data_IF_107044617659
#
_entry.id   IF_107044617659
#
_cell.length_a   1.000
_cell.length_b   1.000
_cell.length_c   1.000
_cell.angle_alpha   90.00
_cell.angle_beta   90.00
_cell.angle_gamma   90.00
#
_symmetry.space_group_name_H-M   'P 1'
#
loop_
_entity.id
_entity.type
_entity.pdbx_description
1 polymer ?
#
# COMPACT_ATOMS: atom_id res chain seq x y z
N UNK A 1 1.80 16.40 -4.77
CA UNK A 1 2.03 15.50 -4.32
C UNK A 1 3.75 14.75 -5.27
N UNK A 2 4.66 14.94 -4.61
CA UNK A 2 6.53 13.70 -5.52
C UNK A 2 5.68 12.64 -5.89
N UNK A 3 6.31 12.60 -6.75
CA UNK A 3 6.83 10.84 -7.46
C UNK A 3 5.79 10.62 -8.65
N UNK A 4 5.43 9.10 -8.68
CA UNK A 4 4.45 8.73 -9.67
C UNK A 4 4.16 9.86 -10.77
N UNK A 5 5.07 9.83 -11.47
CA UNK A 5 4.95 10.78 -12.16
C UNK A 5 3.94 10.71 -13.59
N UNK A 6 3.81 9.35 -14.07
CA UNK A 6 2.72 8.87 -14.85
C UNK A 6 1.12 9.01 -14.32
N UNK A 7 1.04 8.47 -13.12
CA UNK A 7 -0.38 8.01 -12.59
C UNK A 7 -0.91 9.95 -11.89
N UNK A 8 0.40 10.85 -12.03
CA UNK A 8 -0.22 12.08 -12.09
C UNK A 8 -0.34 12.77 -12.86
N UNK A 9 0.05 12.55 -14.28
CA UNK A 9 -0.21 12.85 -15.46
C UNK A 9 -1.32 12.69 -16.07
N UNK A 10 -1.72 11.40 -16.02
CA UNK A 10 -2.55 11.08 -16.36
C UNK A 10 -4.34 11.52 -15.14
N UNK A 11 -3.58 11.61 -14.45
CA UNK A 11 -5.29 12.14 -13.31
C UNK A 11 -5.23 13.28 -13.43
N UNK A 12 -4.00 14.35 -13.36
CA UNK A 12 -4.77 15.46 -14.36
C UNK A 12 -5.29 15.95 -15.17
N UNK A 13 -4.97 15.27 -16.27
CA UNK A 13 -5.86 15.27 -17.37
C UNK A 13 -7.86 15.00 -16.93
N UNK A 14 -7.48 13.89 -16.51
CA UNK A 14 -9.22 13.26 -15.57
C UNK A 14 -9.44 14.83 -15.10
N UNK A 15 -9.41 14.80 -13.92
CA UNK A 15 -9.78 15.63 -12.98
C UNK A 15 -9.86 17.36 -13.95
N UNK A 16 -8.74 17.97 -14.59
CA UNK A 16 -9.40 19.01 -15.53
C UNK A 16 -10.62 18.88 -16.63
N UNK A 17 -10.64 17.67 -17.22
CA UNK A 17 -11.60 17.78 -18.12
C UNK A 17 -12.81 17.28 -17.32
N UNK A 18 -13.23 16.29 -16.22
CA UNK A 18 -14.11 16.75 -15.08
C UNK A 18 -14.85 18.05 -14.79
N UNK A 19 -13.53 18.55 -13.95
CA UNK A 19 -14.07 20.35 -13.71
C UNK A 19 -14.34 20.91 -15.05
N UNK A 20 -13.66 21.17 -16.11
CA UNK A 20 -14.09 21.37 -16.91
C UNK A 20 -15.70 21.14 -18.06
N UNK A 21 -16.44 20.44 -17.81
CA UNK A 21 -17.25 19.89 -17.51
C UNK A 21 -18.44 20.03 -16.65
N UNK A 22 -17.87 20.46 -15.32
CA UNK A 22 -18.48 20.52 -14.28
C UNK A 22 -19.75 19.16 -13.59
N UNK A 23 -18.78 17.62 -14.59
CA UNK A 23 -19.18 16.66 -13.74
C UNK A 23 -18.24 15.61 -12.68
N UNK A 24 -18.82 15.01 -12.26
CA UNK A 24 -18.31 13.64 -11.02
C UNK A 24 -17.00 13.04 -11.75
N UNK A 25 -15.47 13.46 -11.45
CA UNK A 25 -14.19 12.11 -11.80
C UNK A 25 -15.50 10.93 -12.15
N UNK A 26 -15.24 9.83 -13.54
CA UNK A 26 -14.70 8.58 -13.31
C UNK A 26 -14.22 8.11 -11.72
N UNK A 27 -14.93 6.85 -11.66
CA UNK A 27 -14.70 6.05 -10.13
C UNK A 27 -13.02 5.99 -10.62
N UNK A 28 -12.27 5.76 -9.59
CA UNK A 28 -10.60 5.54 -9.15
C UNK A 28 -10.26 4.46 -8.61
N UNK A 29 -9.42 3.44 -8.82
CA UNK A 29 -9.33 2.20 -8.36
C UNK A 29 -7.47 2.55 -8.11
N UNK A 30 -6.74 2.98 -6.93
CA UNK A 30 -5.46 3.11 -6.71
C UNK A 30 -5.26 1.67 -6.22
N UNK A 31 -3.87 0.91 -6.26
CA UNK A 31 -3.61 -0.22 -5.88
C UNK A 31 -1.99 0.02 -5.75
N UNK A 32 -1.66 -0.67 -4.96
CA UNK A 32 -0.28 -0.94 -4.69
C UNK A 32 0.16 -0.91 -3.53
N UNK A 33 1.84 -1.13 -2.59
CA UNK A 33 2.14 -1.39 -1.73
C UNK A 33 1.39 -0.45 -0.52
N UNK A 34 1.46 -0.98 0.23
CA UNK A 34 1.12 0.08 1.65
C UNK A 34 2.21 1.14 1.76
N UNK A 35 1.42 2.62 2.35
CA UNK A 35 2.21 3.90 2.51
C UNK A 35 2.56 4.73 1.74
N UNK A 36 2.20 4.40 0.16
CA UNK A 36 2.64 5.12 -0.52
C UNK A 36 2.01 6.44 -0.86
N UNK A 37 0.75 6.51 -0.04
CA UNK A 37 0.12 7.45 -0.72
C UNK A 37 -1.04 7.96 -1.27
N UNK A 38 -1.75 6.44 -0.95
CA UNK A 38 -3.34 6.43 -2.18
C UNK A 38 -4.13 7.54 -0.94
N UNK A 39 -4.39 7.00 -0.08
CA UNK A 39 -5.33 8.37 0.60
C UNK A 39 -4.75 9.61 0.81
N UNK A 40 -3.44 10.23 0.76
CA UNK A 40 -3.04 11.85 -0.13
C UNK A 40 -3.63 11.79 -1.38
N UNK A 41 -3.71 11.08 -2.16
CA UNK A 41 -3.84 11.18 -3.55
C UNK A 41 -5.21 11.61 -3.79
N UNK A 42 -6.41 10.72 -2.91
CA UNK A 42 -7.35 10.87 -2.77
C UNK A 42 -8.33 12.10 -2.81
N UNK A 43 -7.39 12.51 -1.17
CA UNK A 43 -7.61 13.87 -0.66
C UNK A 43 -7.48 15.25 -1.76
N UNK A 44 -6.10 14.69 -2.63
CA UNK A 44 -5.75 15.35 -4.11
C UNK A 44 -6.46 15.54 -4.71
N UNK A 45 -7.21 14.59 -5.45
CA UNK A 45 -8.27 14.76 -6.29
C UNK A 45 -9.28 15.07 -5.48
N UNK A 46 -10.06 15.36 -4.90
CA UNK A 46 -11.04 16.03 -4.24
C UNK A 46 -11.08 17.61 -4.30
N UNK A 47 -9.57 17.68 -3.46
CA UNK A 47 -9.15 19.47 -3.53
C UNK A 47 -9.33 20.02 -4.75
N UNK A 48 -8.48 19.00 -6.16
CA UNK A 48 -8.62 19.94 -7.04
C UNK A 48 -9.82 20.06 -7.91
N UNK A 49 -10.79 18.91 -7.69
CA UNK A 49 -12.02 19.33 -8.26
C UNK A 49 -13.02 19.93 -7.60
N UNK A 50 -12.41 20.66 -6.17
CA UNK A 50 -13.47 21.48 -5.75
C UNK A 50 -14.09 21.01 -4.73
N UNK A 51 -14.60 19.62 -4.62
CA UNK A 51 -15.67 18.92 -4.08
C UNK A 51 -15.34 18.44 -2.49
N UNK A 52 -16.77 18.03 -1.69
CA UNK A 52 -16.19 16.96 -0.80
C UNK A 52 -15.34 15.92 -0.64
N UNK A 53 -15.00 16.00 0.60
CA UNK A 53 -13.82 14.70 0.78
C UNK A 53 -15.13 13.63 1.96
N UNK A 54 -15.16 12.96 1.34
CA UNK A 54 -15.72 11.69 2.46
C UNK A 54 -14.69 10.40 2.73
N UNK A 55 -14.18 10.31 3.63
CA UNK A 55 -13.33 8.54 3.88
C UNK A 55 -13.78 7.43 5.01
N UNK A 56 -13.81 6.27 3.95
CA UNK A 56 -13.85 5.55 5.12
C UNK A 56 -12.77 4.22 4.87
N UNK A 57 -13.42 2.70 5.57
CA UNK A 57 -12.70 1.92 4.51
C UNK A 57 -13.57 0.54 5.12
N UNK A 58 -13.37 -0.58 4.17
CA UNK A 58 -13.83 -1.67 3.79
C UNK A 58 -14.57 -2.42 5.37
N UNK A 59 -13.32 -2.56 6.21
CA UNK A 59 -13.43 -3.24 7.54
C UNK A 59 -14.88 -1.95 8.34
N UNK A 60 -14.59 -1.19 8.19
CA UNK A 60 -15.66 -0.21 9.00
C UNK A 60 -17.12 -0.08 8.53
N UNK A 61 -17.15 -0.87 7.02
CA UNK A 61 -18.85 -0.54 6.38
C UNK A 61 -18.78 -2.44 6.52
N UNK A 62 -19.62 -2.74 7.73
CA UNK A 62 -19.86 -3.67 7.96
C UNK A 62 -21.60 -4.44 7.33
N UNK A 63 -22.12 -3.67 6.84
CA UNK A 63 -23.30 -3.88 6.69
C UNK A 63 -24.08 -2.64 5.28
N UNK A 64 -25.26 -3.47 4.69
CA UNK A 64 -25.07 -2.74 3.65
C UNK A 64 -25.97 -1.07 4.06
N UNK A 65 -26.50 -1.14 5.10
CA UNK A 65 -26.71 0.00 5.92
C UNK A 65 -25.62 0.85 6.19
N UNK A 66 -24.54 0.90 6.43
CA UNK A 66 -23.48 1.61 7.02
C UNK A 66 -23.29 2.34 5.54
N UNK A 67 -23.08 1.32 4.57
CA UNK A 67 -22.99 2.18 3.52
C UNK A 67 -23.47 2.73 2.50
N UNK A 68 -25.22 2.34 2.71
CA UNK A 68 -26.49 3.27 2.65
C UNK A 68 -26.49 4.67 3.10
N UNK A 69 -26.13 4.98 4.43
CA UNK A 69 -25.99 6.31 5.36
C UNK A 69 -25.24 7.00 4.70
N UNK A 70 -23.83 6.46 4.25
CA UNK A 70 -22.29 6.90 3.93
C UNK A 70 -23.28 7.84 2.29
N UNK A 71 -23.52 6.75 1.79
CA UNK A 71 -23.98 7.32 0.04
C UNK A 71 -25.11 8.49 -0.15
N UNK A 72 -26.00 8.17 0.69
CA UNK A 72 -27.34 9.46 1.03
C UNK A 72 -26.72 10.48 1.55
N UNK A 73 -25.60 10.84 2.49
CA UNK A 73 -25.11 12.02 2.51
C UNK A 73 -24.57 12.46 1.68
N UNK A 74 -23.88 12.01 0.84
CA UNK A 74 -22.71 12.26 -0.61
C UNK A 74 -24.09 13.84 -0.76
N UNK A 75 -22.92 15.18 -1.63
CA UNK A 75 -23.31 15.90 -2.00
C UNK A 75 -22.98 15.85 -3.78
N UNK A 76 -23.32 16.46 -4.40
CA UNK A 76 -22.98 16.30 -6.21
C UNK A 76 -21.70 16.02 -6.27
N UNK A 77 -20.97 15.34 -6.97
CA UNK A 77 -19.94 15.31 -7.01
C UNK A 77 -18.46 15.25 -6.04
N UNK A 78 -19.06 14.87 -4.85
CA UNK A 78 -18.36 14.49 -3.71
C UNK A 78 -18.00 13.35 -4.06
N UNK A 79 -15.95 13.46 -3.39
CA UNK A 79 -15.49 12.43 -3.48
C UNK A 79 -15.67 11.39 -2.27
N UNK A 80 -16.01 10.25 -2.57
CA UNK A 80 -16.21 9.27 -1.04
C UNK A 80 -14.95 8.42 -1.43
N UNK A 81 -14.18 8.43 -0.67
CA UNK A 81 -12.93 7.45 -0.24
C UNK A 81 -13.06 6.04 0.52
N UNK A 82 -12.66 4.96 -0.22
CA UNK A 82 -12.88 3.62 0.55
C UNK A 82 -11.45 2.99 0.46
N UNK A 83 -10.79 3.14 1.78
CA UNK A 83 -9.44 2.08 2.15
C UNK A 83 -9.83 0.86 2.30
N UNK A 84 -8.79 -0.18 1.81
CA UNK A 84 -9.09 -1.83 1.82
C UNK A 84 -10.26 -2.04 1.22
N UNK A 85 -10.44 -1.82 -0.22
CA UNK A 85 -12.06 -1.75 -0.30
C UNK A 85 -12.03 -3.39 -0.42
N UNK A 86 -10.93 -4.31 -0.99
CA UNK A 86 -10.91 -5.24 -1.04
C UNK A 86 -11.22 -6.34 0.09
N UNK A 87 -11.91 -5.51 1.33
CA UNK A 87 -12.78 -6.44 2.82
C UNK A 87 -13.82 -6.19 2.73
N UNK A 88 -14.48 -5.37 1.98
CA UNK A 88 -16.14 -5.02 1.56
C UNK A 88 -16.69 -6.61 2.14
N UNK A 89 -17.90 -6.83 2.70
CA UNK A 89 -18.43 -8.06 2.21
C UNK A 89 -18.86 -8.00 0.85
N UNK A 90 -19.69 -9.05 0.53
CA UNK A 90 -20.31 -9.42 -0.94
C UNK A 90 -21.74 -8.63 -0.80
N UNK A 91 -22.33 -8.78 0.21
CA UNK A 91 -23.92 -8.05 0.39
C UNK A 91 -23.97 -6.46 0.36
N UNK A 92 -22.27 -5.95 0.78
CA UNK A 92 -21.84 -4.89 0.38
C UNK A 92 -21.47 -4.00 -0.92
N UNK A 93 -20.61 -5.09 -1.47
CA UNK A 93 -20.56 -4.96 -2.59
C UNK A 93 -21.87 -4.74 -3.92
N UNK A 94 -22.28 -5.55 -3.51
CA UNK A 94 -24.09 -5.75 -4.58
C UNK A 94 -24.80 -4.51 -4.24
N UNK A 95 -24.47 -3.63 -3.04
CA UNK A 95 -25.03 -2.50 -3.01
C UNK A 95 -24.90 -1.59 -3.70
N UNK A 96 -23.05 -1.88 -3.50
CA UNK A 96 -22.52 -0.65 -4.23
C UNK A 96 -22.00 -0.73 -6.09
N UNK A 97 -22.51 -1.62 -6.75
CA UNK A 97 -22.89 -1.76 -7.80
C UNK A 97 -23.91 -1.03 -8.49
N UNK A 98 -24.49 -0.69 -8.19
CA UNK A 98 -26.01 0.17 -9.02
C UNK A 98 -25.46 1.82 -8.87
N UNK A 99 -25.31 1.71 -7.05
CA UNK A 99 -24.74 3.21 -6.46
C UNK A 99 -23.36 4.03 -7.46
N UNK A 100 -22.28 2.50 -8.05
CA UNK A 100 -21.71 3.17 -9.45
C UNK A 100 -21.86 3.53 -10.47
N UNK A 101 -22.69 2.72 -11.07
CA UNK A 101 -23.01 2.36 -12.65
C UNK A 101 -24.33 3.63 -12.62
N UNK A 102 -25.52 3.33 -11.73
CA UNK A 102 -26.65 4.41 -12.23
C UNK A 102 -27.13 5.36 -10.95
N UNK A 103 -26.02 5.62 -10.21
CA UNK A 103 -26.23 6.45 -9.21
C UNK A 103 -27.14 6.23 -7.94
N UNK A 104 -27.82 4.75 -7.97
CA UNK A 104 -29.05 4.51 -7.71
C UNK A 104 -28.57 3.45 -6.58
N UNK A 105 -29.81 3.63 -5.35
CA UNK A 105 -29.07 2.38 -4.14
C UNK A 105 -30.52 1.60 -3.68
N UNK A 106 -30.68 0.41 -4.07
CA UNK A 106 -31.66 -0.36 -4.07
C UNK A 106 -31.69 -1.27 -2.60
N UNK A 107 -32.51 -0.72 -1.22
CA UNK A 107 -32.57 -1.32 -0.16
C UNK A 107 -33.91 -2.04 0.22
N UNK A 108 -33.49 -3.19 0.35
CA UNK A 108 -34.65 -4.09 0.95
C UNK A 108 -35.07 -3.45 2.87
N UNK A 109 -36.43 -2.91 2.57
CA UNK A 109 -36.39 -2.51 4.24
C UNK A 109 -37.96 -3.07 4.79
N UNK A 110 -37.68 -3.89 5.88
CA UNK A 110 -38.43 -5.31 6.64
C UNK A 110 -37.63 -6.14 6.63
N UNK A 111 -38.24 -7.01 6.97
CA UNK A 111 -37.84 -8.57 6.81
C UNK A 111 -39.08 -9.76 6.82
N UNK A 112 -38.66 -10.48 6.27
CA UNK A 112 -39.77 -11.71 5.66
C UNK A 112 -40.24 -11.12 4.45
N UNK A 113 -41.79 -11.08 4.34
CA UNK A 113 -42.85 -11.53 3.16
C UNK A 113 -43.48 -9.99 3.33
N UNK A 114 -42.92 -9.39 3.98
CA UNK A 114 -43.15 -7.63 4.52
C UNK A 114 -42.70 -6.56 4.15
N UNK A 115 -41.52 -7.30 3.50
CA UNK A 115 -40.10 -6.55 3.38
C UNK A 115 -40.49 -6.19 1.61
N UNK A 116 -39.45 -4.52 1.54
CA UNK A 116 -40.16 -3.86 0.73
C UNK A 116 -38.80 -3.61 -0.17
N UNK A 117 -38.63 -3.22 -1.48
CA UNK A 117 -37.24 -2.66 -2.03
C UNK A 117 -37.80 -1.51 -2.16
N UNK A 118 -36.85 -0.53 -1.52
CA UNK A 118 -36.91 1.21 -1.57
C UNK A 118 -35.83 1.89 -2.65
N UNK A 119 -35.77 1.89 -3.71
CA UNK A 119 -34.88 2.56 -4.59
C UNK A 119 -35.09 4.19 -4.75
N UNK A 120 -33.61 4.13 -3.89
CA UNK A 120 -33.11 5.94 -3.79
C UNK A 120 -32.34 6.81 -5.06
N UNK A 121 -32.66 7.46 -5.42
CA UNK A 121 -31.48 8.27 -6.33
C UNK A 121 -30.50 9.05 -5.62
N UNK A 122 -29.61 8.40 -6.01
CA UNK A 122 -28.17 9.41 -5.38
C UNK A 122 -27.32 10.87 -6.20
N UNK A 123 -26.88 11.63 -5.50
CA UNK A 123 -26.30 12.79 -6.86
C UNK A 123 -24.69 11.92 -6.95
N UNK A 124 -24.75 12.72 -8.75
CA UNK A 124 -23.56 11.77 -9.03
C UNK A 124 -22.32 11.98 -8.47
N UNK A 125 -21.43 11.15 -7.88
CA UNK A 125 -20.12 11.05 -7.18
C UNK A 125 -19.21 10.45 -7.65
N UNK A 126 -18.16 10.80 -7.20
CA UNK A 126 -16.85 9.69 -7.63
C UNK A 126 -15.97 8.81 -6.56
N UNK A 127 -16.32 7.46 -6.62
CA UNK A 127 -15.76 6.48 -6.19
C UNK A 127 -14.28 6.48 -6.20
N UNK A 128 -13.15 7.01 -4.96
CA UNK A 128 -11.88 6.45 -5.31
C UNK A 128 -11.38 5.13 -3.84
N UNK A 129 -11.48 4.32 -4.70
CA UNK A 129 -11.32 2.78 -3.95
C UNK A 129 -9.65 2.86 -3.73
N UNK A 130 -8.89 2.22 -2.47
CA UNK A 130 -7.28 1.88 -2.27
C UNK A 130 -7.69 0.50 -2.16
N UNK A 131 -6.52 0.11 -2.66
CA UNK A 131 -6.42 -1.47 -1.89
C UNK A 131 -4.80 -2.28 -1.90
N UNK A 132 -4.33 -2.54 -0.87
CA UNK A 132 -3.32 -3.54 -1.03
C UNK A 132 -2.83 -4.58 -1.97
N UNK A 133 -4.27 -5.58 -2.24
CA UNK A 133 -4.48 -6.50 -2.49
C UNK A 133 -5.52 -6.59 -4.01
N UNK A 134 -4.69 -5.96 -4.89
CA UNK A 134 -5.87 -5.93 -6.22
C UNK A 134 -6.17 -7.08 -6.34
N UNK A 135 -5.69 -8.43 -6.75
CA UNK A 135 -6.49 -9.38 -6.50
C UNK A 135 -7.56 -9.99 -5.85
N UNK A 136 -7.31 -9.21 -5.02
CA UNK A 136 -8.86 -9.78 -4.25
C UNK A 136 -10.19 -9.33 -4.08
N UNK A 137 -9.86 -8.16 -5.26
CA UNK A 137 -10.95 -7.20 -5.52
C UNK A 137 -11.89 -8.60 -6.70
N UNK A 138 -13.22 -8.93 -6.79
CA UNK A 138 -14.32 -9.31 -7.50
C UNK A 138 -14.03 -8.43 -8.94
N UNK A 139 -14.17 -9.60 -9.91
CA UNK A 139 -13.97 -8.50 -11.35
C UNK A 139 -15.45 -7.72 -11.72
N UNK A 140 -16.20 -7.83 -10.97
CA UNK A 140 -17.88 -7.09 -11.27
C UNK A 140 -16.93 -5.97 -10.77
N UNK A 141 -16.85 -5.71 -9.27
CA UNK A 141 -16.36 -4.52 -8.99
C UNK A 141 -15.61 -4.08 -9.54
N UNK A 142 -14.06 -4.38 -10.06
CA UNK A 142 -12.99 -3.88 -10.70
C UNK A 142 -13.39 -3.28 -11.87
N UNK A 143 -14.12 -4.23 -13.00
CA UNK A 143 -14.95 -3.61 -14.30
C UNK A 143 -15.74 -2.26 -13.92
N UNK A 144 -16.06 -1.66 -12.78
CA UNK A 144 -16.85 -0.29 -12.67
C UNK A 144 -15.61 0.34 -12.48
N UNK A 145 -14.58 0.23 -11.95
CA UNK A 145 -13.59 1.48 -12.27
C UNK A 145 -13.20 1.92 -13.27
N UNK A 146 -13.79 2.98 -14.00
CA UNK A 146 -12.71 3.60 -15.27
C UNK A 146 -11.49 3.83 -15.64
N UNK A 147 -10.64 4.42 -13.83
CA UNK A 147 -9.28 5.15 -14.14
C UNK A 147 -8.72 3.81 -12.96
N UNK A 148 -8.53 2.89 -13.44
CA UNK A 148 -7.18 1.82 -12.44
C UNK A 148 -5.80 2.26 -12.53
N UNK A 149 -5.42 2.79 -11.41
CA UNK A 149 -3.98 3.16 -11.18
C UNK A 149 -3.28 2.73 -10.23
N UNK A 150 -2.02 2.34 -10.69
CA UNK A 150 -1.00 1.33 -10.08
C UNK A 150 0.00 2.52 -9.37
N UNK A 151 0.00 2.29 -7.53
CA UNK A 151 1.05 2.85 -7.46
C UNK A 151 2.26 2.15 -7.44
N UNK A 152 3.34 2.71 -7.59
CA UNK A 152 5.08 1.94 -7.56
C UNK A 152 5.41 2.47 -6.06
N UNK A 153 6.40 1.59 -5.74
CA UNK A 153 7.31 2.16 -4.35
C UNK A 153 8.23 3.28 -5.32
N UNK A 154 8.38 4.20 -4.66
CA UNK A 154 9.26 5.99 -5.34
C UNK A 154 11.03 5.22 -5.46
N UNK A 155 11.09 6.26 -6.27
CA UNK A 155 13.02 5.85 -6.21
C UNK A 155 13.37 6.65 -5.48
N UNK A 156 14.91 6.23 -5.20
CA UNK A 156 15.60 7.14 -3.78
C UNK A 156 15.55 8.90 -3.84
N UNK A 157 15.62 9.05 -4.87
CA UNK A 157 15.76 10.20 -5.15
C UNK A 157 14.40 11.54 -5.16
N UNK A 158 13.36 10.34 -5.77
CA UNK A 158 11.42 11.11 -5.13
C UNK A 158 11.50 10.76 -3.69
N UNK A 159 12.12 9.94 -2.88
CA UNK A 159 11.79 9.74 -1.30
C UNK A 159 12.72 11.02 -0.96
N UNK A 160 13.86 11.35 -1.15
CA UNK A 160 14.73 12.25 -0.50
C UNK A 160 14.05 13.52 -0.62
N UNK A 161 13.39 14.25 -1.82
CA UNK A 161 12.42 15.10 -1.56
C UNK A 161 11.26 14.82 -1.02
N UNK A 162 10.71 14.02 -0.87
CA UNK A 162 9.49 14.02 0.28
C UNK A 162 10.14 14.48 1.84
N UNK A 163 11.20 13.72 2.16
CA UNK A 163 11.93 13.62 3.11
C UNK A 163 12.57 15.24 3.59
N UNK A 164 12.94 15.82 2.62
CA UNK A 164 13.25 17.26 2.84
C UNK A 164 12.22 17.75 2.98
N UNK A 165 10.98 17.98 2.18
CA UNK A 165 9.72 18.88 2.72
C UNK A 165 9.44 18.02 3.66
N UNK A 166 9.14 16.72 4.11
CA UNK A 166 8.65 16.73 5.14
C UNK A 166 9.50 17.46 6.57
N UNK A 167 10.80 18.26 6.59
CA UNK A 167 11.89 18.29 7.04
C UNK A 167 11.35 19.90 7.44
N UNK A 168 11.31 20.08 6.13
CA UNK A 168 10.79 21.78 6.09
C UNK A 168 9.80 22.09 7.00
N UNK A 169 8.66 21.22 6.87
CA UNK A 169 7.23 21.42 8.01
C UNK A 169 7.40 20.73 8.91
N UNK A 170 8.42 19.98 9.98
CA UNK A 170 8.83 20.34 11.14
C UNK A 170 9.78 20.81 11.83
N UNK A 171 10.10 21.89 10.80
CA UNK A 171 11.62 23.08 11.12
C UNK A 171 12.62 22.24 11.37
N UNK A 172 13.02 21.40 10.67
CA UNK A 172 14.23 19.82 11.06
C UNK A 172 15.60 20.94 10.07
N UNK A 173 16.71 21.03 10.77
CA UNK A 173 17.86 21.49 10.04
C UNK A 173 18.19 20.34 9.48
N UNK A 174 17.51 19.76 7.90
CA UNK A 174 17.77 18.57 7.10
C UNK A 174 19.27 18.83 6.17
N UNK A 175 20.68 18.50 6.44
CA UNK A 175 21.45 18.14 5.11
C UNK A 175 20.83 17.33 3.52
N UNK A 176 21.06 17.87 2.90
CA UNK A 176 21.07 17.08 1.67
C UNK A 176 21.22 15.87 1.89
N UNK A 177 22.44 15.27 2.15
CA UNK A 177 22.85 13.61 2.26
C UNK A 177 22.47 13.24 3.57
N UNK A 178 21.72 14.06 4.65
CA UNK A 178 21.08 13.16 5.94
C UNK A 178 19.75 12.44 5.07
N UNK A 179 19.20 13.51 4.04
CA UNK A 179 17.84 13.21 3.98
C UNK A 179 17.77 11.96 2.76
N UNK A 180 19.03 11.72 2.23
CA UNK A 180 19.34 10.81 0.91
C UNK A 180 19.46 9.84 1.69
N UNK A 181 20.52 9.82 3.22
CA UNK A 181 20.66 8.13 3.70
C UNK A 181 19.33 7.75 4.62
N UNK A 182 18.11 9.04 5.23
CA UNK A 182 17.28 8.43 5.50
C UNK A 182 15.96 7.82 3.94
N UNK A 183 16.38 8.63 3.03
CA UNK A 183 15.31 8.04 2.30
C UNK A 183 15.75 6.32 1.26
N UNK A 184 17.21 6.13 1.49
CA UNK A 184 17.64 4.90 1.14
C UNK A 184 17.36 3.99 1.86
N UNK A 185 17.12 4.15 3.54
CA UNK A 185 16.27 3.49 4.13
C UNK A 185 15.12 3.43 4.14
N UNK A 186 14.52 4.12 3.82
CA UNK A 186 12.79 3.95 3.54
C UNK A 186 12.36 2.58 2.73
N UNK A 187 12.76 1.76 2.49
CA UNK A 187 11.80 0.90 1.63
C UNK A 187 10.85 1.46 0.39
N UNK A 188 11.63 2.56 -0.82
CA UNK A 188 10.38 3.06 -1.33
C UNK A 188 9.14 3.59 -1.08
N UNK A 189 9.22 4.03 0.50
CA UNK A 189 7.66 4.13 0.71
C UNK A 189 7.93 5.72 1.70
N UNK A 190 7.29 6.36 1.06
CA UNK A 190 6.84 7.69 2.03
C UNK A 190 6.24 7.46 3.69
N UNK A 191 5.72 6.61 4.22
CA UNK A 191 4.97 5.69 5.88
C UNK A 191 6.71 6.11 6.33
N UNK A 192 7.28 5.10 5.36
CA UNK A 192 8.63 4.67 6.30
C UNK A 192 9.43 6.03 6.51
N UNK A 193 9.89 6.31 5.09
CA UNK A 193 10.66 7.52 5.47
C UNK A 193 9.98 8.52 6.42
N UNK A 194 8.60 9.23 6.37
CA UNK A 194 7.85 9.76 7.33
C UNK A 194 8.32 9.46 9.03
N UNK A 195 8.64 8.18 9.03
CA UNK A 195 8.35 7.90 10.57
C UNK A 195 9.86 7.92 10.93
N UNK A 196 10.82 7.25 10.15
CA UNK A 196 12.50 7.44 10.18
C UNK A 196 13.17 8.63 10.33
N UNK A 197 11.98 9.68 9.47
CA UNK A 197 12.51 11.00 9.67
C UNK A 197 11.99 11.93 11.66
N UNK A 198 10.88 11.51 11.73
CA UNK A 198 10.88 11.74 13.12
C UNK A 198 11.55 11.52 14.04
N UNK A 199 12.04 9.96 14.03
CA UNK A 199 12.97 9.11 14.99
C UNK A 199 14.29 9.86 15.11
N UNK A 200 14.81 10.14 13.94
CA UNK A 200 16.21 10.50 13.45
C UNK A 200 16.07 12.49 14.04
N UNK A 201 14.96 13.05 14.01
CA UNK A 201 15.17 14.38 14.40
C UNK A 201 14.62 14.10 16.09
N UNK A 202 14.62 13.49 16.74
CA UNK A 202 14.15 12.87 18.24
C UNK A 202 16.11 13.05 18.61
N UNK A 203 16.75 11.79 17.85
CA UNK A 203 18.26 11.77 17.91
C UNK A 203 18.82 12.93 17.62
N UNK A 204 18.69 13.81 16.71
CA UNK A 204 19.26 15.14 16.30
C UNK A 204 19.29 16.10 17.08
N UNK A 205 18.05 15.79 18.03
CA UNK A 205 17.76 17.34 18.95
C UNK A 205 18.58 16.96 19.93
N UNK A 206 18.97 15.62 20.61
CA UNK A 206 19.92 15.72 21.78
C UNK A 206 21.47 15.90 21.53
N UNK A 207 21.58 15.76 19.82
CA UNK A 207 22.71 15.88 19.33
C UNK A 207 23.64 17.21 18.88
N UNK A 208 22.55 18.51 19.01
CA UNK A 208 22.69 19.84 18.39
C UNK A 208 21.88 20.24 17.39
N UNK A 209 21.40 19.26 17.11
CA UNK A 209 19.99 19.65 15.75
C UNK A 209 20.17 19.62 14.74
N UNK A 210 21.32 20.15 13.86
CA UNK A 210 21.51 19.64 12.37
C UNK A 210 21.34 17.79 12.12
N UNK A 211 20.85 17.35 10.84
CA UNK A 211 20.48 16.01 10.73
C UNK A 211 22.03 15.67 9.46
N UNK A 212 22.87 15.62 9.45
CA UNK A 212 23.51 15.36 8.00
C UNK A 212 23.67 13.93 8.17
N UNK A 213 24.31 13.14 6.78
CA UNK A 213 24.15 11.50 6.82
C UNK A 213 24.97 10.96 7.96
N UNK A 214 26.06 11.53 9.04
CA UNK A 214 26.67 10.79 10.01
C UNK A 214 25.68 10.78 10.79
N UNK A 215 24.52 11.66 11.27
CA UNK A 215 23.91 11.73 12.26
C UNK A 215 22.52 10.61 12.13
N UNK A 216 22.50 10.89 11.04
CA UNK A 216 21.17 10.44 9.94
C UNK A 216 21.46 8.72 10.30
N UNK A 217 22.55 8.17 10.00
CA UNK A 217 23.33 6.83 10.05
C UNK A 217 23.63 6.74 11.21
N UNK A 218 24.00 7.40 12.36
CA UNK A 218 23.98 6.68 13.57
C UNK A 218 22.52 6.84 14.38
N UNK A 219 21.41 6.91 13.89
CA UNK A 219 20.32 7.27 14.77
C UNK A 219 19.77 6.06 13.74
N UNK A 220 19.88 5.66 12.43
CA UNK A 220 18.75 4.39 12.32
C UNK A 220 19.57 3.10 12.60
N UNK A 221 21.05 3.36 12.97
CA UNK A 221 21.78 1.82 13.28
C UNK A 221 20.98 2.16 15.03
N UNK A 222 20.95 3.02 15.88
CA UNK A 222 20.06 2.95 16.70
C UNK A 222 18.46 2.12 17.01
N UNK A 223 17.96 2.57 16.14
CA UNK A 223 16.46 1.81 15.52
C UNK A 223 16.42 1.31 15.21
N UNK A 224 17.80 0.23 15.06
CA UNK A 224 17.90 -1.42 14.60
C UNK A 224 17.82 -1.32 12.74
N UNK A 225 17.54 -0.01 12.22
CA UNK A 225 17.51 0.09 10.78
C UNK A 225 18.44 0.09 10.19
N UNK A 226 19.18 -1.59 9.29
CA UNK A 226 20.12 -1.68 8.58
C UNK A 226 19.87 -1.24 7.20
N UNK A 227 21.68 -0.87 6.66
CA UNK A 227 21.86 -0.21 5.33
C UNK A 227 21.00 -0.46 3.78
N UNK A 228 19.87 -2.11 4.16
CA UNK A 228 18.89 -1.65 3.37
C UNK A 228 17.50 -1.89 3.89
N UNK A 229 17.54 -1.12 5.11
CA UNK A 229 16.26 -0.75 5.45
C UNK A 229 15.80 -1.80 6.27
N UNK A 230 15.57 -2.85 6.30
CA UNK A 230 15.41 -3.75 7.18
C UNK A 230 15.09 -3.58 8.90
N UNK A 231 14.36 -3.56 9.08
CA UNK A 231 14.04 -3.49 11.03
C UNK A 231 14.43 -5.09 11.75
N UNK A 232 14.41 -4.96 12.95
CA UNK A 232 14.58 -5.92 13.69
C UNK A 232 13.89 -7.54 13.66
N UNK A 233 12.61 -7.20 13.38
CA UNK A 233 11.93 -7.98 12.85
C UNK A 233 11.87 -8.66 11.27
N UNK A 234 12.21 -7.99 10.15
CA UNK A 234 12.17 -8.23 9.05
C UNK A 234 13.69 -9.21 8.89
N UNK A 235 14.73 -9.41 9.95
CA UNK A 235 16.12 -9.98 10.24
C UNK A 235 15.50 -11.20 10.74
N UNK A 236 14.30 -10.66 12.10
CA UNK A 236 14.09 -11.92 12.88
C UNK A 236 13.47 -12.96 11.67
N UNK A 237 12.46 -12.55 10.70
CA UNK A 237 12.16 -13.48 10.11
C UNK A 237 12.53 -14.35 9.10
N UNK A 238 13.63 -13.39 8.67
CA UNK A 238 14.60 -13.97 7.31
C UNK A 238 15.83 -14.90 8.28
N UNK A 239 16.04 -14.62 9.71
CA UNK A 239 16.69 -15.74 10.47
C UNK A 239 15.90 -16.83 11.05
N UNK A 240 14.55 -16.78 11.47
CA UNK A 240 13.36 -18.21 11.66
C UNK A 240 13.72 -18.80 10.32
N UNK A 241 13.49 -18.23 8.86
CA UNK A 241 13.47 -19.45 7.64
C UNK A 241 14.80 -20.34 7.37
N UNK A 242 15.86 -19.38 7.73
CA UNK A 242 17.24 -19.77 7.73
C UNK A 242 17.80 -21.07 8.91
N UNK A 243 17.46 -20.24 9.73
CA UNK A 243 18.01 -21.46 10.98
C UNK A 243 17.41 -22.48 11.65
N UNK A 244 15.49 -22.18 11.70
CA UNK A 244 14.45 -22.90 11.86
C UNK A 244 13.88 -24.19 10.85
N UNK A 245 14.49 -23.58 9.45
CA UNK A 245 13.62 -24.57 8.43
C UNK A 245 14.61 -24.17 7.31
N UNK A 246 15.87 -24.37 7.48
CA UNK A 246 17.29 -24.55 6.87
C UNK A 246 16.70 -23.77 5.36
N UNK A 247 16.22 -22.76 5.09
CA UNK A 247 15.89 -21.77 4.05
C UNK A 247 14.84 -21.68 3.42
N UNK A 248 13.82 -23.26 4.21
CA UNK A 248 12.54 -22.99 3.45
C UNK A 248 12.40 -24.10 2.60
N UNK A 249 11.32 -24.76 1.84
CA UNK A 249 10.35 -23.89 1.90
C UNK A 249 9.18 -23.89 3.02
N UNK A 250 8.73 -23.42 3.81
CA UNK A 250 8.09 -23.24 4.77
C UNK A 250 6.57 -22.20 4.67
N UNK A 251 5.50 -23.05 5.53
CA UNK A 251 4.18 -22.42 5.47
C UNK A 251 4.18 -21.45 6.19
N UNK A 252 2.61 -20.30 5.67
CA UNK A 252 3.01 -19.15 6.32
C UNK A 252 2.84 -19.17 7.76
N UNK A 253 1.61 -20.03 8.00
CA UNK A 253 0.72 -20.52 9.79
C UNK A 253 1.91 -20.93 10.57
N UNK A 254 3.21 -21.70 9.93
CA UNK A 254 4.14 -21.97 10.75
C UNK A 254 5.23 -20.82 11.25
N UNK A 255 5.12 -20.01 10.18
CA UNK A 255 6.07 -19.02 10.53
C UNK A 255 5.40 -17.51 11.25
N UNK A 256 3.87 -17.66 11.02
CA UNK A 256 3.30 -16.82 12.10
C UNK A 256 3.30 -16.93 13.64
N UNK A 257 3.43 -18.53 13.71
CA UNK A 257 3.13 -19.16 15.42
C UNK A 257 4.78 -19.16 15.65
N UNK A 258 5.50 -19.14 15.08
CA UNK A 258 7.24 -19.30 15.70
C UNK A 258 7.92 -17.74 15.55
N UNK A 259 7.24 -16.67 15.12
CA UNK A 259 7.13 -15.20 15.16
C UNK A 259 6.39 -14.69 16.03
N UNK A 260 5.31 -15.19 16.94
CA UNK A 260 4.10 -14.85 17.05
C UNK A 260 3.63 -13.65 16.60
N UNK A 261 3.32 -14.11 15.49
CA UNK A 261 2.84 -12.27 14.35
C UNK A 261 1.86 -13.53 13.75
N UNK A 262 0.47 -12.33 13.78
CA UNK A 262 -0.42 -12.25 12.76
C UNK A 262 0.02 -12.54 11.28
N UNK A 263 -0.75 -13.59 10.64
CA UNK A 263 -0.42 -14.13 9.32
C UNK A 263 -0.35 -12.69 8.46
N UNK A 264 -1.81 -11.55 8.42
CA UNK A 264 -2.27 -10.48 7.74
C UNK A 264 -1.03 -9.75 7.58
N UNK A 265 -0.17 -9.34 8.73
CA UNK A 265 1.00 -8.86 9.63
C UNK A 265 2.57 -9.20 8.60
N UNK A 266 2.82 -10.40 8.75
CA UNK A 266 3.91 -11.09 7.62
C UNK A 266 3.29 -10.62 6.50
N UNK A 267 2.29 -11.04 5.53
CA UNK A 267 1.63 -11.09 4.16
C UNK A 267 1.71 -9.36 3.69
N UNK A 268 1.36 -8.83 4.49
CA UNK A 268 1.02 -6.97 3.97
C UNK A 268 2.16 -6.06 4.53
N UNK A 269 3.00 -6.78 5.30
CA UNK A 269 4.06 -5.98 6.16
C UNK A 269 5.09 -5.91 5.95
N UNK A 270 5.98 -7.33 6.59
CA UNK A 270 6.71 -7.79 6.35
C UNK A 270 7.44 -8.25 5.09
N UNK A 271 6.71 -8.67 4.39
CA UNK A 271 7.20 -9.73 3.37
C UNK A 271 7.32 -9.30 1.82
N UNK A 272 6.54 -8.27 1.51
CA UNK A 272 6.56 -7.29 0.04
C UNK A 272 7.71 -6.53 0.11
N UNK A 273 8.34 -6.09 0.81
CA UNK A 273 9.64 -5.79 0.44
C UNK A 273 10.87 -6.58 0.88
N UNK A 274 11.14 -7.58 1.18
CA UNK A 274 11.47 -8.77 1.37
C UNK A 274 11.62 -9.48 -0.10
N UNK A 275 10.87 -9.78 -0.52
CA UNK A 275 9.88 -10.25 -2.31
C UNK A 275 10.71 -9.36 -3.36
N UNK A 276 10.01 -8.19 -2.84
CA UNK A 276 10.86 -6.97 -3.70
C UNK A 276 12.36 -7.04 -3.74
N UNK A 277 13.01 -7.38 -2.91
CA UNK A 277 14.86 -6.79 -2.77
C UNK A 277 15.26 -8.36 -3.13
N UNK A 278 14.57 -9.51 -3.62
CA UNK A 278 14.63 -11.28 -3.76
C UNK A 278 15.73 -11.75 -2.64
N UNK A 279 15.09 -11.04 -1.47
CA UNK A 279 15.98 -11.61 -0.24
C UNK A 279 14.78 -12.70 0.23
N UNK A 280 13.56 -13.11 0.13
CA UNK A 280 12.54 -14.09 0.09
C UNK A 280 11.92 -14.69 -1.25
N UNK A 281 11.88 -15.16 -1.35
CA UNK A 281 10.81 -16.14 -3.14
C UNK A 281 9.41 -16.48 -1.76
N UNK A 282 8.58 -16.43 -2.83
CA UNK A 282 7.03 -17.01 -2.66
C UNK A 282 6.93 -18.07 -3.49
N UNK A 283 6.66 -19.37 -3.09
CA UNK A 283 6.62 -20.61 -3.95
C UNK A 283 5.39 -20.99 -3.89
N UNK A 284 4.73 -22.00 -4.50
CA UNK A 284 3.45 -23.21 -4.04
C UNK A 284 3.08 -23.65 -2.69
N UNK A 285 5.28 -24.24 -2.62
CA UNK A 285 5.12 -25.34 -0.79
C UNK A 285 5.35 -24.02 -0.11
N UNK A 286 5.40 -22.75 -0.22
CA UNK A 286 5.88 -21.60 0.94
C UNK A 286 6.96 -21.02 0.87
N UNK A 287 7.15 -20.14 1.54
CA UNK A 287 8.54 -18.97 1.70
C UNK A 287 9.82 -19.91 1.66
N UNK A 288 10.43 -19.45 0.80
CA UNK A 288 11.88 -19.73 0.84
C UNK A 288 13.08 -18.74 0.89
N UNK A 289 14.03 -18.68 1.26
CA UNK A 289 15.05 -17.80 1.46
C UNK A 289 15.80 -17.36 0.25
N UNK A 290 15.81 -16.50 -0.16
CA UNK A 290 16.31 -16.09 -1.79
C UNK A 290 18.26 -16.05 -1.79
N UNK A 291 18.82 -16.19 -2.50
CA UNK A 291 20.37 -16.00 -2.34
C UNK A 291 20.98 -14.77 -1.49
N UNK A 292 20.18 -13.10 -1.92
CA UNK A 292 20.49 -12.16 -1.40
C UNK A 292 20.14 -12.48 0.02
N UNK A 293 19.34 -12.75 0.57
CA UNK A 293 18.78 -13.34 2.04
C UNK A 293 19.62 -13.60 2.71
N UNK A 294 20.23 -14.83 1.96
CA UNK A 294 21.36 -16.10 2.79
C UNK A 294 22.48 -14.67 3.02
N UNK A 295 23.07 -14.29 1.81
CA UNK A 295 24.54 -13.44 1.66
C UNK A 295 23.62 -12.25 3.22
N UNK A 296 22.93 -11.47 3.14
CA UNK A 296 22.51 -10.59 3.66
C UNK A 296 22.51 -11.10 5.40
N UNK A 297 22.41 -12.29 5.60
CA UNK A 297 22.14 -12.62 6.73
C UNK A 297 23.97 -13.16 7.32
N UNK A 298 24.94 -12.86 6.41
CA UNK A 298 26.38 -13.56 6.48
C UNK A 298 26.63 -14.96 6.89
N UNK A 299 25.36 -15.60 5.70
CA UNK A 299 25.38 -16.95 5.61
C UNK A 299 25.89 -17.59 4.54
N UNK A 300 25.90 -18.57 4.16
CA UNK A 300 26.45 -19.42 3.00
C UNK A 300 24.96 -20.87 2.88
N UNK A 301 24.12 -20.40 1.72
CA UNK A 301 23.37 -21.73 1.17
C UNK A 301 23.85 -22.67 1.38
N UNK A 302 23.63 -24.43 1.64
CA UNK A 302 24.36 -25.26 1.40
C UNK A 302 24.07 -25.44 -0.07
N UNK A 303 25.08 -26.74 -0.54
CA UNK A 303 25.25 -26.96 -2.00
C UNK A 303 23.75 -27.32 -2.84
N UNK A 304 23.39 -28.21 -1.79
CA UNK A 304 21.77 -28.36 -2.75
C UNK A 304 20.71 -26.96 -2.80
N UNK A 305 20.92 -26.57 -1.82
CA UNK A 305 20.30 -25.50 -2.09
C UNK A 305 20.66 -24.18 -2.67
N UNK A 306 21.61 -24.11 -3.33
CA UNK A 306 22.08 -23.59 -4.54
C UNK A 306 21.67 -23.83 -5.09
N UNK A 307 21.60 -25.59 -5.86
CA UNK A 307 20.96 -26.10 -7.19
C UNK A 307 19.46 -25.61 -7.25
N UNK A 308 19.15 -25.49 -6.03
CA UNK A 308 17.36 -25.56 -5.79
C UNK A 308 17.02 -24.13 -6.24
N UNK A 309 17.45 -23.01 -5.57
CA UNK A 309 17.40 -21.80 -6.30
C UNK A 309 17.66 -21.54 -7.33
N UNK A 310 18.61 -22.22 -8.19
CA UNK A 310 18.94 -21.91 -9.71
C UNK A 310 17.77 -22.20 -10.52
N UNK A 311 17.25 -23.75 -9.56
CA UNK A 311 16.24 -23.97 -10.88
C UNK A 311 15.09 -22.86 -10.18
N UNK A 312 14.74 -22.84 -9.27
CA UNK A 312 13.58 -21.54 -9.28
C UNK A 312 13.54 -19.91 -9.90
N UNK A 313 14.41 -19.54 -10.08
CA UNK A 313 15.03 -18.78 -10.54
C UNK A 313 14.89 -18.74 -12.16
N UNK A 314 15.81 -19.68 -12.63
CA UNK A 314 15.30 -20.29 -14.45
C UNK A 314 13.74 -20.13 -14.27
N UNK A 315 12.84 -20.83 -13.24
CA UNK A 315 11.59 -21.11 -13.20
C UNK A 315 10.49 -19.45 -13.91
N UNK A 316 11.00 -18.38 -12.91
CA UNK A 316 10.34 -17.02 -13.02
C UNK A 316 10.86 -16.79 -14.59
N UNK A 317 11.61 -17.00 -14.93
CA UNK A 317 11.98 -16.22 -16.00
C UNK A 317 11.09 -16.84 -17.30
N UNK A 318 10.61 -18.12 -17.17
CA UNK A 318 9.91 -18.51 -18.09
C UNK A 318 8.57 -18.91 -18.40
N UNK A 319 8.07 -17.87 -17.32
CA UNK A 319 6.87 -17.91 -16.87
C UNK A 319 6.44 -16.60 -17.66
N UNK A 320 7.04 -15.34 -17.90
CA UNK A 320 6.92 -14.15 -18.68
C UNK A 320 6.86 -13.66 -19.92
N UNK A 321 6.88 -14.91 -20.59
CA UNK A 321 7.42 -15.34 -21.87
C UNK A 321 6.04 -16.20 -22.91
N UNK A 322 4.84 -16.06 -22.30
CA UNK A 322 3.95 -17.01 -22.56
C UNK A 322 2.66 -16.28 -22.56
N UNK A 323 2.67 -15.04 -23.15
CA UNK A 323 0.94 -14.19 -23.54
C UNK A 323 1.61 -12.93 -24.29
N UNK A 324 1.63 -13.30 -25.66
CA UNK A 324 1.43 -12.38 -26.54
C UNK A 324 0.28 -12.19 -27.45
#
# INVERSE_FOLDING_TARGET
FIGQRQVRANLRVFVDAARGRGEALDHVLLHGPPGLGKTTLAQIVARELGVGFRATSGPVIARAGDLAAILTNLQPRDVLFIDEIHRLSPAVEEILYPAMEDFQLDLIIGEGPAARSVRIDLPPFTLVAATTRAGLITTPLRDRFGIPLRLNVHAPDELAAIVRRAAALLALDLAADGAAEIARRARGTPRVAGRLLRRVRDFATAAGGRVDRAVADAALDRLEVDALGLDAMDRRYLRCISESYGGGPVGIETLAAALSEQRDTIEDVIEPFLIQCALLLRTPRGRVLGERGWRHLGLEPGADRLRQLDLLARGVDAGDGADG
#
